data_IF_524570515696
#
_entry.id   IF_524570515696
#
_cell.length_a   1.000
_cell.length_b   1.000
_cell.length_c   1.000
_cell.angle_alpha   90.00
_cell.angle_beta   90.00
_cell.angle_gamma   90.00
#
_symmetry.space_group_name_H-M   'P 1'
#
loop_
_entity.id
_entity.type
_entity.pdbx_description
1 polymer ?
#
# COMPACT_ATOMS: atom_id res chain seq x y z
N UNK A 1 4.04 -10.56 -14.55
CA UNK A 1 4.11 -11.88 -15.18
C UNK A 1 2.43 -11.30 -16.06
N UNK A 2 1.58 -11.06 -15.67
CA UNK A 2 -0.04 -10.67 -15.76
C UNK A 2 -0.12 -11.74 -15.82
N UNK A 3 0.02 -13.35 -15.28
CA UNK A 3 -0.86 -14.29 -15.01
C UNK A 3 -1.38 -14.61 -13.23
N UNK A 4 -0.82 -13.84 -12.23
CA UNK A 4 -1.50 -13.90 -10.93
C UNK A 4 -2.28 -12.77 -10.51
N UNK A 5 -3.52 -12.64 -9.83
CA UNK A 5 -3.89 -11.48 -9.26
C UNK A 5 -3.36 -11.76 -7.60
N UNK A 6 -3.62 -10.64 -7.19
CA UNK A 6 -3.69 -10.92 -5.16
C UNK A 6 -4.51 -9.96 -5.05
N UNK A 7 -5.26 -10.68 -4.05
CA UNK A 7 -6.02 -9.90 -2.98
C UNK A 7 -6.63 -10.20 -2.14
N UNK A 8 -7.61 -9.68 -1.21
CA UNK A 8 -7.81 -10.18 0.24
C UNK A 8 -9.15 -10.84 -0.13
N UNK A 9 -9.49 -11.58 0.53
CA UNK A 9 -11.08 -12.35 0.59
C UNK A 9 -11.41 -12.56 2.17
N UNK A 10 -12.27 -12.47 2.60
CA UNK A 10 -13.09 -13.12 3.96
C UNK A 10 -13.95 -14.61 3.42
N UNK A 11 -13.53 -15.11 4.28
CA UNK A 11 -13.72 -16.93 5.04
C UNK A 11 -13.42 -17.09 6.14
N UNK A 12 -14.65 -17.62 6.16
CA UNK A 12 -15.33 -18.29 8.11
C UNK A 12 -14.82 -16.87 9.05
N UNK A 13 -15.45 -16.07 8.66
CA UNK A 13 -15.27 -14.92 9.62
C UNK A 13 -13.75 -14.20 9.70
N UNK A 14 -12.40 -14.57 9.07
CA UNK A 14 -11.39 -14.27 8.88
C UNK A 14 -11.24 -13.59 7.26
N UNK A 15 -10.37 -12.87 7.03
CA UNK A 15 -9.97 -12.11 6.02
C UNK A 15 -8.06 -12.28 5.57
N UNK A 16 -8.29 -12.98 4.48
CA UNK A 16 -6.60 -13.35 4.48
C UNK A 16 -6.38 -12.84 2.84
N UNK A 17 -5.23 -12.70 2.75
CA UNK A 17 -4.49 -12.68 1.30
C UNK A 17 -4.25 -14.23 0.27
N UNK A 18 -5.33 -13.90 -1.12
CA UNK A 18 -5.10 -14.97 -1.85
C UNK A 18 -4.63 -14.95 -3.19
N UNK A 19 -4.29 -15.38 -3.85
CA UNK A 19 -3.82 -15.02 -5.42
C UNK A 19 -4.37 -15.94 -6.44
N UNK A 20 -5.20 -15.75 -7.20
CA UNK A 20 -5.30 -16.34 -8.01
C UNK A 20 -4.37 -16.50 -9.56
N UNK A 21 -5.16 -17.38 -9.38
CA UNK A 21 -4.26 -17.91 -11.25
C UNK A 21 -5.01 -17.79 -12.42
N UNK A 22 -4.94 -16.84 -13.51
CA UNK A 22 -5.60 -16.61 -14.45
C UNK A 22 -5.53 -17.75 -15.21
N UNK A 23 -4.18 -18.44 -16.24
CA UNK A 23 -4.40 -19.68 -17.08
C UNK A 23 -5.33 -20.32 -16.10
N UNK A 24 -4.60 -21.30 -14.91
CA UNK A 24 -5.48 -22.65 -14.60
C UNK A 24 -6.82 -22.24 -13.78
N UNK A 25 -6.88 -20.99 -13.71
CA UNK A 25 -8.13 -20.41 -13.03
C UNK A 25 -7.98 -21.03 -11.31
N UNK A 26 -6.56 -21.47 -11.09
CA UNK A 26 -6.98 -21.73 -9.01
C UNK A 26 -6.78 -21.13 -8.65
N UNK A 27 -7.49 -20.63 -7.21
CA UNK A 27 -6.96 -19.92 -6.12
C UNK A 27 -6.28 -20.45 -5.17
N UNK A 28 -5.50 -20.09 -4.72
CA UNK A 28 -4.22 -20.53 -3.37
C UNK A 28 -4.64 -19.37 -2.30
N UNK A 29 -4.97 -19.57 -0.97
CA UNK A 29 -4.51 -18.68 -0.08
C UNK A 29 -3.42 -18.63 0.45
N UNK A 30 -2.77 -17.71 0.62
CA UNK A 30 -1.36 -17.20 1.52
C UNK A 30 -0.77 -16.79 2.32
N UNK A 31 -2.23 -16.21 3.02
CA UNK A 31 -1.60 -16.26 5.13
C UNK A 31 -2.88 -16.88 5.85
N UNK A 32 -2.19 -17.25 6.66
CA UNK A 32 -3.40 -18.18 7.29
C UNK A 32 -3.17 -17.74 9.14
N UNK A 33 -3.96 -17.42 9.84
CA UNK A 33 -4.15 -17.26 11.38
C UNK A 33 -5.07 -16.32 11.93
N UNK A 34 -4.87 -15.42 13.37
CA UNK A 34 -6.20 -14.80 13.64
C UNK A 34 -6.22 -13.79 12.85
N UNK A 35 -5.23 -12.87 12.78
CA UNK A 35 -5.22 -11.72 12.36
C UNK A 35 -5.68 -11.24 10.84
N UNK A 36 -6.27 -9.95 10.45
CA UNK A 36 -6.97 -9.70 9.54
C UNK A 36 -5.86 -9.07 8.51
N UNK A 37 -5.52 -9.99 7.37
CA UNK A 37 -4.65 -9.47 6.32
C UNK A 37 -5.53 -9.08 4.68
N UNK A 38 -4.89 -7.98 4.70
CA UNK A 38 -5.48 -6.86 3.61
C UNK A 38 -4.37 -6.33 2.73
N UNK A 39 -5.27 -5.64 1.76
CA UNK A 39 -4.09 -4.36 0.56
C UNK A 39 -3.15 -5.10 0.01
N UNK A 40 -2.75 -6.28 -0.58
CA UNK A 40 -1.39 -7.10 -1.15
C UNK A 40 -1.32 -6.37 -2.44
N UNK A 41 0.13 -6.15 -2.38
CA UNK A 41 0.14 -4.87 -3.50
C UNK A 41 2.17 -5.83 -4.00
N UNK A 42 2.12 -6.70 -5.21
CA UNK A 42 3.13 -7.34 -5.66
C UNK A 42 4.48 -6.33 -5.47
N UNK A 43 5.60 -7.38 -5.29
CA UNK A 43 6.95 -6.63 -6.35
C UNK A 43 6.94 -6.57 -7.73
N UNK A 44 7.50 -5.27 -8.51
CA UNK A 44 6.87 -5.50 -9.74
C UNK A 44 8.38 -6.45 -10.31
N UNK A 45 9.05 -7.18 -9.89
CA UNK A 45 9.25 -8.60 -10.17
C UNK A 45 8.81 -10.19 -9.78
N UNK A 46 7.50 -9.66 -9.46
CA UNK A 46 6.68 -10.78 -9.44
C UNK A 46 6.70 -11.79 -7.98
N UNK A 47 8.33 -11.78 -7.35
CA UNK A 47 8.34 -12.17 -6.05
C UNK A 47 8.21 -12.55 -4.66
N UNK A 48 7.69 -10.87 -4.62
CA UNK A 48 7.59 -10.62 -3.48
C UNK A 48 6.19 -9.95 -3.49
N UNK A 49 5.06 -10.27 -2.20
CA UNK A 49 4.17 -9.75 -2.03
C UNK A 49 4.34 -8.63 -0.39
N UNK A 50 3.75 -7.26 -0.60
CA UNK A 50 3.83 -6.25 0.73
C UNK A 50 2.05 -6.67 1.06
N UNK A 51 1.93 -6.46 2.03
CA UNK A 51 0.50 -6.74 2.82
C UNK A 51 0.39 -5.93 3.91
N UNK A 52 -0.64 -5.70 4.36
CA UNK A 52 -1.05 -5.35 5.40
C UNK A 52 -1.72 -6.30 6.68
N UNK A 53 -1.61 -6.07 8.00
CA UNK A 53 -1.88 -7.21 9.28
C UNK A 53 -1.65 -6.70 10.65
N UNK A 54 -2.84 -7.01 11.26
CA UNK A 54 -3.07 -6.65 12.49
C UNK A 54 -2.60 -7.84 13.17
N UNK A 55 -2.16 -8.89 12.73
CA UNK A 55 -2.02 -10.04 13.66
C UNK A 55 -0.78 -10.01 14.82
N UNK A 56 -0.20 -8.75 14.58
CA UNK A 56 1.01 -8.18 16.22
C UNK A 56 -0.30 -7.42 16.83
N UNK A 57 -1.57 -7.38 16.93
CA UNK A 57 -2.37 -6.64 17.71
C UNK A 57 -2.42 -5.10 17.30
N UNK A 58 -2.04 -4.81 15.88
CA UNK A 58 -2.58 -3.71 15.36
C UNK A 58 -1.79 -3.59 13.68
N UNK A 59 -2.48 -3.06 13.21
CA UNK A 59 -2.28 -2.75 11.67
C UNK A 59 -0.54 -2.36 11.43
N UNK A 60 -0.03 -3.15 10.50
CA UNK A 60 1.52 -3.18 10.46
C UNK A 60 1.77 -3.80 8.93
N UNK A 61 2.63 -3.41 8.43
CA UNK A 61 3.20 -3.61 7.06
C UNK A 61 4.03 -5.07 7.09
N UNK A 62 3.62 -6.03 6.65
CA UNK A 62 4.67 -7.56 6.35
C UNK A 62 4.81 -7.92 5.13
N UNK A 63 5.94 -8.12 4.52
CA UNK A 63 6.60 -8.59 3.15
C UNK A 63 6.49 -10.45 3.51
N UNK A 64 6.25 -10.94 2.18
CA UNK A 64 6.40 -12.44 1.98
C UNK A 64 6.49 -12.63 0.32
N UNK A 65 7.28 -14.06 0.43
CA UNK A 65 7.85 -14.32 -1.31
C UNK A 65 5.64 -14.89 -1.84
N UNK A 66 6.23 -14.79 -2.66
CA UNK A 66 4.77 -14.63 -3.44
C UNK A 66 4.15 -16.10 -3.49
N UNK A 67 4.94 -17.23 -3.02
CA UNK A 67 4.43 -18.48 -2.50
C UNK A 67 3.20 -18.45 -1.63
N UNK A 68 3.72 -17.24 -0.64
CA UNK A 68 2.90 -17.17 0.85
C UNK A 68 3.87 -17.30 1.80
N UNK A 69 5.40 -17.57 1.51
CA UNK A 69 6.39 -18.24 2.78
C UNK A 69 7.39 -16.98 3.58
N UNK A 70 7.44 -17.29 3.79
CA UNK A 70 8.67 -16.01 4.55
C UNK A 70 8.14 -15.36 5.08
N UNK A 71 6.91 -14.64 5.64
CA UNK A 71 6.41 -13.73 5.98
C UNK A 71 7.43 -12.97 6.88
N UNK A 72 7.02 -11.71 7.01
CA UNK A 72 7.78 -10.91 8.13
C UNK A 72 7.20 -9.06 8.34
N UNK A 73 7.09 -9.21 9.49
CA UNK A 73 6.95 -7.78 9.20
C UNK A 73 8.47 -6.78 9.49
N UNK A 74 7.80 -5.41 8.28
CA UNK A 74 8.66 -4.61 8.00
C UNK A 74 8.03 -3.20 8.77
N UNK A 75 7.15 -3.20 9.21
CA UNK A 75 7.02 -1.45 9.81
C UNK A 75 7.02 -1.78 11.31
N UNK A 76 7.92 -0.87 11.90
CA UNK A 76 7.83 -0.75 13.54
C UNK A 76 7.89 0.66 14.33
N UNK A 77 7.43 1.36 13.56
CA UNK A 77 7.25 3.23 13.96
C UNK A 77 5.93 3.05 15.14
N UNK A 78 5.70 4.06 15.69
CA UNK A 78 4.32 4.47 16.22
C UNK A 78 3.10 4.31 15.42
N UNK A 79 2.39 4.21 15.86
CA UNK A 79 0.87 4.39 15.61
C UNK A 79 0.73 2.66 14.46
N UNK A 80 -0.17 2.81 13.36
CA UNK A 80 -0.47 2.02 12.61
C UNK A 80 0.00 2.30 11.14
N UNK A 81 0.17 0.79 10.03
CA UNK A 81 0.87 1.25 8.80
C UNK A 81 -0.47 0.30 7.89
N UNK A 82 -0.61 1.15 6.97
CA UNK A 82 -1.86 0.65 5.77
C UNK A 82 -1.18 0.77 4.59
N UNK A 83 -2.24 0.10 3.57
CA UNK A 83 -2.28 0.83 2.35
C UNK A 83 -1.21 0.28 1.49
N UNK A 84 -0.75 -0.58 1.71
CA UNK A 84 0.78 -0.62 1.00
C UNK A 84 1.23 -0.70 -0.47
N UNK A 85 1.65 0.35 -1.37
CA UNK A 85 2.17 -0.49 -2.53
C UNK A 85 3.74 -0.11 -2.79
N UNK A 86 3.81 -1.07 -3.08
CA UNK A 86 5.46 -1.58 -4.41
C UNK A 86 5.65 -0.37 -5.11
N UNK A 87 6.54 0.69 -5.14
CA UNK A 87 6.94 1.15 -6.14
C UNK A 87 7.48 0.19 -7.43
N UNK A 88 6.98 0.92 -8.78
CA UNK A 88 7.81 0.42 -10.07
C UNK A 88 9.04 0.13 -10.26
N UNK A 89 9.65 0.74 -9.41
CA UNK A 89 11.28 0.53 -9.30
C UNK A 89 11.89 -0.70 -8.33
N UNK A 90 10.89 -1.15 -7.81
CA UNK A 90 11.10 -2.13 -6.32
C UNK A 90 11.74 -1.44 -5.42
N UNK A 91 12.48 -0.21 -5.01
CA UNK A 91 13.29 0.32 -4.32
C UNK A 91 12.65 0.83 -2.92
N UNK A 92 11.29 0.97 -3.32
CA UNK A 92 10.11 1.57 -2.08
C UNK A 92 9.01 0.97 -1.74
N UNK A 93 8.42 0.55 -0.80
CA UNK A 93 6.79 0.30 -0.18
C UNK A 93 6.52 1.89 0.31
N UNK A 94 5.66 2.55 -0.46
CA UNK A 94 5.01 3.86 -0.20
C UNK A 94 3.49 2.93 1.02
N UNK A 95 3.09 4.24 1.79
CA UNK A 95 2.20 3.73 2.73
C UNK A 95 1.35 4.78 3.20
N UNK A 96 0.25 4.74 3.96
CA UNK A 96 -0.31 5.05 5.12
C UNK A 96 0.09 5.31 6.48
N UNK A 97 0.49 5.67 7.14
CA UNK A 97 0.86 6.03 8.65
C UNK A 97 -0.19 6.43 9.40
N UNK A 98 -0.91 6.22 10.34
CA UNK A 98 -2.31 6.68 11.05
C UNK A 98 -1.54 6.53 12.63
N UNK A 99 -1.68 7.84 12.83
CA UNK A 99 -1.29 7.80 14.71
C UNK A 99 -1.51 9.24 14.97
N UNK A 100 -1.36 9.43 16.19
CA UNK A 100 -1.91 10.91 16.86
C UNK A 100 -3.15 11.77 16.23
N UNK A 101 -4.33 10.89 15.47
CA UNK A 101 -4.95 11.35 15.23
C UNK A 101 -5.26 12.07 14.03
N UNK A 102 -4.19 11.69 12.88
CA UNK A 102 -3.70 12.54 11.77
C UNK A 102 -3.02 10.94 10.91
N UNK A 103 -3.68 10.86 9.63
CA UNK A 103 -2.75 10.11 8.51
C UNK A 103 -1.73 10.78 7.09
N UNK A 104 -0.50 10.52 6.98
CA UNK A 104 0.19 10.53 6.59
C UNK A 104 1.17 9.72 5.80
N UNK A 105 1.20 10.03 4.24
CA UNK A 105 1.50 9.22 3.25
C UNK A 105 3.39 8.73 3.72
N UNK A 106 4.06 7.78 3.45
CA UNK A 106 5.07 7.64 4.08
C UNK A 106 5.74 6.85 3.17
N UNK A 107 7.33 6.35 3.22
CA UNK A 107 7.64 5.60 2.24
C UNK A 107 9.27 4.97 3.04
N UNK A 108 9.25 3.19 2.84
CA UNK A 108 10.43 2.87 3.55
C UNK A 108 10.72 1.70 2.28
N UNK A 109 12.05 1.30 2.72
CA UNK A 109 12.90 -0.02 1.98
C UNK A 109 12.01 -1.40 2.13
N UNK A 110 12.08 -2.18 0.97
CA UNK A 110 11.21 -3.43 1.29
C UNK A 110 11.87 -4.29 2.48
N UNK A 111 13.04 -3.71 3.18
CA UNK A 111 13.35 -4.88 4.33
C UNK A 111 13.12 -3.54 5.40
N UNK A 112 12.40 -3.05 5.38
CA UNK A 112 11.62 -1.42 6.57
C UNK A 112 12.63 -1.00 6.91
N UNK A 113 14.13 -0.67 6.60
CA UNK A 113 14.85 0.73 6.99
C UNK A 113 13.72 1.59 6.55
N UNK A 114 14.91 2.89 6.39
CA UNK A 114 14.70 4.11 5.97
C UNK A 114 13.41 4.72 5.99
N UNK A 115 12.28 4.29 6.55
CA UNK A 115 11.09 4.34 6.63
C UNK A 115 11.03 6.12 7.75
N UNK A 116 10.27 7.01 6.43
CA UNK A 116 9.77 7.86 6.48
C UNK A 116 8.45 8.45 6.40
N UNK A 117 7.85 9.75 6.63
CA UNK A 117 6.57 10.36 6.27
C UNK A 117 7.50 11.10 5.11
N UNK A 118 6.00 11.11 4.02
CA UNK A 118 6.88 12.77 2.96
C UNK A 118 5.59 13.94 3.20
N UNK A 119 4.05 13.50 3.96
CA UNK A 119 3.27 14.00 3.84
C UNK A 119 2.93 14.46 5.19
N UNK A 120 2.60 16.10 5.68
CA UNK A 120 2.70 15.90 7.06
C UNK A 120 0.86 16.84 7.42
N UNK A 121 -0.41 16.27 6.30
CA UNK A 121 -1.74 16.60 6.22
C UNK A 121 -2.60 16.14 7.03
N UNK A 122 -3.77 16.49 7.69
CA UNK A 122 -4.99 15.78 7.68
C UNK A 122 -5.54 14.55 7.95
N UNK A 123 -5.33 13.77 6.98
CA UNK A 123 -6.32 12.80 6.24
C UNK A 123 -5.25 12.68 4.55
N UNK A 124 -4.27 12.03 5.27
CA UNK A 124 -3.38 11.84 3.64
C UNK A 124 -3.57 10.13 3.69
N UNK A 125 -3.74 9.50 2.66
CA UNK A 125 -4.26 8.06 2.53
C UNK A 125 -4.50 7.48 0.89
N UNK A 126 -4.09 6.48 0.83
CA UNK A 126 -4.17 5.72 -0.27
C UNK A 126 -3.20 6.38 -1.21
N UNK A 127 -1.73 5.76 -1.13
CA UNK A 127 -0.76 6.21 -2.01
C UNK A 127 -0.94 5.36 -3.18
N UNK A 128 -0.59 6.31 -4.45
CA UNK A 128 -0.29 5.45 -5.65
C UNK A 128 0.91 5.76 -6.48
N UNK A 129 1.92 5.04 -6.70
CA UNK A 129 3.06 5.44 -7.49
C UNK A 129 2.89 5.72 -8.93
N UNK A 130 3.82 7.13 -9.43
CA UNK A 130 3.95 6.77 -10.78
C UNK A 130 4.69 6.11 -11.27
N UNK A 131 4.32 5.43 -12.78
CA UNK A 131 4.98 4.51 -13.68
C UNK A 131 6.69 5.09 -13.35
N UNK A 132 7.32 5.76 -13.39
CA UNK A 132 8.69 5.86 -13.05
C UNK A 132 9.28 6.02 -11.28
N UNK A 133 8.66 5.87 -10.86
CA UNK A 133 8.56 5.37 -9.54
C UNK A 133 9.08 6.49 -8.67
N UNK A 134 8.98 8.06 -9.37
CA UNK A 134 9.34 9.00 -8.50
C UNK A 134 8.17 10.27 -7.74
N UNK A 135 7.14 9.93 -8.23
CA UNK A 135 6.11 10.61 -7.85
C UNK A 135 4.43 9.77 -6.97
N UNK A 136 3.78 10.56 -5.87
CA UNK A 136 3.21 9.50 -5.35
C UNK A 136 2.01 10.18 -5.48
N UNK A 137 1.11 9.95 -6.04
CA UNK A 137 -0.66 10.40 -5.80
C UNK A 137 -0.95 9.75 -4.31
N UNK A 138 -1.88 10.63 -3.77
CA UNK A 138 -2.47 10.23 -2.65
C UNK A 138 -3.79 11.14 -2.54
N UNK A 139 -4.78 10.72 -1.84
CA UNK A 139 -6.51 11.19 -1.27
C UNK A 139 -5.48 12.36 0.18
N UNK A 140 -6.04 13.61 0.17
CA UNK A 140 -5.80 14.25 1.25
C UNK A 140 -7.37 14.47 1.53
N UNK A 141 -8.05 14.62 2.65
CA UNK A 141 -9.08 14.66 3.61
C UNK A 141 -9.00 16.08 4.35
N UNK A 142 -9.97 16.76 4.52
CA UNK A 142 -9.63 17.84 5.46
C UNK A 142 -10.80 17.69 6.18
N UNK A 143 -10.99 18.64 7.92
CA UNK A 143 -11.86 18.45 8.35
C UNK A 143 -13.29 18.46 8.31
N UNK A 144 -13.80 18.86 7.16
CA UNK A 144 -15.15 19.31 6.54
C UNK A 144 -15.32 17.69 6.41
N UNK A 145 -14.68 16.74 5.83
CA UNK A 145 -15.32 15.36 5.69
C UNK A 145 -15.18 15.63 3.86
N UNK A 146 -14.23 16.60 3.08
CA UNK A 146 -13.97 16.87 1.68
C UNK A 146 -12.53 15.93 1.80
N UNK A 147 -12.48 15.62 0.31
CA UNK A 147 -11.11 15.28 -0.17
C UNK A 147 -11.10 15.58 -1.50
N UNK A 148 -9.18 15.63 -1.52
CA UNK A 148 -8.92 15.85 -2.93
C UNK A 148 -7.64 15.39 -3.17
N UNK A 149 -7.49 15.35 -4.46
CA UNK A 149 -6.33 14.57 -4.41
C UNK A 149 -4.81 15.68 -4.94
N UNK A 150 -3.73 14.68 -4.33
CA UNK A 150 -2.35 15.82 -4.08
C UNK A 150 -1.00 14.62 -4.49
N UNK A 151 -0.23 14.98 -5.19
CA UNK A 151 1.03 14.43 -5.37
C UNK A 151 1.87 15.07 -4.63
N UNK A 152 3.06 14.43 -4.08
CA UNK A 152 4.19 14.54 -3.46
C UNK A 152 5.57 13.52 -3.92
N UNK A 153 6.48 14.72 -4.81
CA UNK A 153 7.90 13.41 -5.04
C UNK A 153 8.63 12.67 -3.89
N UNK A 154 9.21 11.49 -3.88
CA UNK A 154 9.83 10.67 -3.24
C UNK A 154 10.39 11.60 -2.12
N UNK A 155 11.29 12.84 -2.69
CA UNK A 155 12.08 13.75 -1.46
C UNK A 155 11.31 13.70 -0.43
N UNK A 156 9.99 13.97 -0.46
CA UNK A 156 8.94 14.44 0.26
C UNK A 156 8.75 16.38 0.16
N UNK A 157 9.57 16.59 -0.74
CA UNK A 157 9.60 18.22 -1.54
C UNK A 157 8.49 18.41 -2.16
N UNK A 158 7.80 19.52 -3.84
CA UNK A 158 7.39 19.26 -4.42
C UNK A 158 5.55 19.03 -4.41
N UNK A 159 5.02 18.95 -2.76
CA UNK A 159 3.94 18.57 -2.67
C UNK A 159 2.55 19.39 -3.74
N UNK A 160 1.78 18.93 -4.21
CA UNK A 160 0.64 19.94 -5.28
C UNK A 160 -0.37 19.24 -5.33
N UNK A 161 -1.39 20.27 -5.02
CA UNK A 161 -2.55 20.20 -5.16
C UNK A 161 -3.11 19.44 -6.83
N UNK A 162 -3.96 18.21 -7.20
CA UNK A 162 -4.28 17.92 -8.53
C UNK A 162 -5.86 18.46 -8.41
N UNK A 163 -5.80 19.64 -9.51
CA UNK A 163 -7.34 19.98 -9.77
C UNK A 163 -8.34 19.22 -10.20
N UNK A 164 -9.73 18.72 -9.72
CA UNK A 164 -10.66 17.99 -9.66
C UNK A 164 -11.96 18.59 -9.48
N UNK A 165 -12.40 18.64 -10.31
CA UNK A 165 -14.07 19.53 -10.57
C UNK A 165 -14.99 19.06 -9.08
N UNK A 166 -14.98 17.87 -8.29
CA UNK A 166 -15.75 17.40 -6.94
C UNK A 166 -14.46 16.81 -6.23
N UNK A 167 -15.02 16.55 -5.04
CA UNK A 167 -14.10 15.69 -4.31
C UNK A 167 -13.79 14.28 -5.05
N UNK A 168 -12.43 13.86 -4.38
CA UNK A 168 -11.51 12.49 -5.06
C UNK A 168 -10.84 12.00 -4.41
N UNK A 169 -11.13 10.59 -4.13
CA UNK A 169 -9.85 9.22 -3.51
C UNK A 169 -9.56 8.46 -4.37
N UNK A 170 -8.71 7.36 -3.75
CA UNK A 170 -8.26 6.56 -4.29
C UNK A 170 -7.21 6.59 -5.77
N UNK A 171 -6.00 7.51 -6.09
CA UNK A 171 -5.60 7.62 -7.67
C UNK A 171 -5.04 6.26 -7.68
N UNK A 172 -5.20 6.51 -8.96
CA UNK A 172 -4.65 4.89 -9.74
C UNK A 172 -3.50 6.07 -10.87
N UNK A 173 -2.34 5.56 -11.44
CA UNK A 173 -1.53 6.14 -12.39
C UNK A 173 -2.11 5.15 -13.58
N UNK A 174 -1.98 5.74 -15.05
CA UNK A 174 -1.98 4.61 -16.13
C UNK A 174 -0.25 4.01 -16.04
N UNK A 175 -0.43 3.07 -16.77
CA UNK A 175 1.06 2.52 -16.99
C UNK A 175 1.22 3.79 -18.16
N UNK A 176 3.43 3.36 -18.16
CA UNK A 176 3.82 4.26 -19.33
C UNK A 176 3.62 3.38 -20.77
N UNK A 177 2.78 4.03 -21.61
CA UNK A 177 2.20 3.32 -22.60
C UNK A 177 3.75 3.30 -23.82
N UNK A 178 3.73 2.40 -24.36
CA UNK A 178 5.15 1.98 -25.03
C UNK A 178 5.37 3.08 -26.40
#
# INVERSE_FOLDING_TARGET
DGQNLVFSMAVGGNTDIYRFNLATRSTTRLTSGPGIDTSPSYSPDGTKIVFESDRGGSQQLYVMNADGSGQSRISFGEGRSASPVWSPRGDYIAFTRMGGGRFGVGVMRPDGSGERLLTNGFQDESPAWSPNGRVILFARGDRSGRSGLWSVDISGLNERRIATPLDASDPAWSPLLP
#
